data_IF_655078267300
#
_entry.id   IF_655078267300
#
_cell.length_a   1.000
_cell.length_b   1.000
_cell.length_c   1.000
_cell.angle_alpha   90.00
_cell.angle_beta   90.00
_cell.angle_gamma   90.00
#
_symmetry.space_group_name_H-M   'P 1'
#
loop_
_entity.id
_entity.type
_entity.pdbx_description
1 polymer ?
#
# COMPACT_ATOMS: atom_id res chain seq x y z
N UNK A 1 32.86 -22.71 15.57
CA UNK A 1 33.68 -23.55 14.65
C UNK A 1 32.43 -24.50 13.76
N UNK A 2 32.35 -24.28 12.63
CA UNK A 2 32.18 -25.30 11.52
C UNK A 2 31.82 -26.65 11.27
N UNK A 3 33.23 -27.09 11.44
CA UNK A 3 33.84 -27.74 11.39
C UNK A 3 35.75 -27.91 11.09
N UNK A 4 36.18 -28.91 11.56
CA UNK A 4 37.33 -28.83 11.58
C UNK A 4 37.96 -29.73 10.35
N UNK A 5 38.77 -29.38 9.57
CA UNK A 5 39.29 -30.23 8.32
C UNK A 5 41.19 -30.59 9.01
N UNK A 6 41.74 -31.44 8.09
CA UNK A 6 42.74 -31.54 9.24
C UNK A 6 44.14 -30.70 9.28
N UNK A 7 44.30 -29.38 7.96
CA UNK A 7 44.65 -28.42 8.32
C UNK A 7 43.94 -27.06 7.76
N UNK A 8 42.92 -26.61 8.20
CA UNK A 8 42.03 -25.97 7.87
C UNK A 8 40.58 -25.88 8.91
N UNK A 9 40.35 -25.06 9.78
CA UNK A 9 38.97 -25.09 10.27
C UNK A 9 37.83 -24.00 9.55
N UNK A 10 36.68 -23.99 9.28
CA UNK A 10 35.96 -23.71 8.43
C UNK A 10 35.20 -22.64 10.00
N UNK A 11 35.46 -21.57 10.08
CA UNK A 11 34.69 -20.80 10.63
C UNK A 11 33.75 -20.10 10.17
N UNK A 12 32.68 -19.48 11.10
CA UNK A 12 31.55 -18.53 10.72
C UNK A 12 31.12 -17.76 11.75
N UNK A 13 31.05 -16.32 10.98
CA UNK A 13 31.30 -15.05 12.00
C UNK A 13 29.73 -14.85 11.65
N UNK A 14 28.66 -14.31 12.47
CA UNK A 14 27.75 -13.19 11.77
C UNK A 14 27.92 -12.35 11.13
N UNK A 15 27.18 -11.64 10.28
CA UNK A 15 27.58 -10.48 8.90
C UNK A 15 27.28 -9.20 10.18
N UNK A 16 27.86 -7.99 10.61
CA UNK A 16 27.05 -6.78 11.22
C UNK A 16 25.51 -6.44 10.83
N UNK A 17 24.80 -5.69 11.81
CA UNK A 17 23.33 -5.53 11.45
C UNK A 17 23.63 -4.95 10.05
N UNK A 18 24.12 -4.17 9.86
CA UNK A 18 23.45 -3.12 8.55
C UNK A 18 23.82 -4.13 7.32
N UNK A 19 24.69 -5.34 7.21
CA UNK A 19 24.32 -6.30 6.06
C UNK A 19 23.46 -6.75 6.35
N UNK A 20 23.32 -7.44 7.46
CA UNK A 20 22.03 -8.48 7.80
C UNK A 20 20.65 -7.65 7.17
N UNK A 21 20.77 -6.30 7.80
CA UNK A 21 19.44 -5.72 6.88
C UNK A 21 19.29 -5.38 5.36
N UNK A 22 20.72 -5.09 5.04
CA UNK A 22 20.51 -5.29 3.57
C UNK A 22 19.87 -6.81 3.01
N UNK A 23 20.63 -7.17 3.22
CA UNK A 23 20.04 -8.64 3.02
C UNK A 23 18.24 -8.74 2.88
N UNK A 24 17.90 -8.40 4.42
CA UNK A 24 16.58 -8.44 4.50
C UNK A 24 15.78 -7.78 3.88
N UNK A 25 16.15 -6.74 3.50
CA UNK A 25 15.72 -6.06 2.51
C UNK A 25 15.57 -6.44 1.31
N UNK A 26 16.79 -6.97 0.62
CA UNK A 26 16.42 -7.41 -0.48
C UNK A 26 15.81 -8.74 -0.68
N UNK A 27 15.79 -9.80 0.09
CA UNK A 27 15.02 -10.66 0.42
C UNK A 27 13.56 -9.99 0.25
N UNK A 28 13.12 -9.32 0.77
CA UNK A 28 11.96 -8.73 1.17
C UNK A 28 11.64 -8.34 -0.37
N UNK A 29 12.24 -7.58 -1.20
CA UNK A 29 11.73 -7.19 -2.22
C UNK A 29 11.35 -8.47 -3.39
N UNK A 30 12.57 -9.26 -3.30
CA UNK A 30 12.48 -11.01 -3.90
C UNK A 30 11.20 -11.37 -3.72
N UNK A 31 10.82 -11.51 -2.66
CA UNK A 31 9.87 -11.96 -1.73
C UNK A 31 8.39 -11.03 -2.69
N UNK A 32 8.19 -9.78 -2.88
CA UNK A 32 7.13 -8.96 -3.25
C UNK A 32 7.45 -9.06 -4.86
N UNK A 33 8.16 -10.06 -5.40
CA UNK A 33 8.08 -10.81 -6.62
C UNK A 33 9.33 -10.08 -7.79
N UNK A 34 10.15 -9.25 -7.14
CA UNK A 34 11.06 -8.33 -8.21
C UNK A 34 11.92 -9.49 -8.40
N UNK A 35 12.65 -9.42 -9.71
CA UNK A 35 13.12 -10.65 -9.87
C UNK A 35 14.41 -9.94 -10.72
N UNK A 36 15.09 -8.50 -11.12
CA UNK A 36 16.03 -8.06 -11.28
C UNK A 36 16.22 -6.84 -9.72
N UNK A 37 17.31 -7.28 -9.01
CA UNK A 37 17.81 -6.89 -7.72
C UNK A 37 19.64 -6.76 -8.21
N UNK A 38 20.14 -5.57 -7.36
CA UNK A 38 21.36 -5.60 -7.69
C UNK A 38 22.22 -6.92 -7.00
N UNK A 39 23.45 -7.18 -7.62
CA UNK A 39 23.79 -8.48 -7.11
C UNK A 39 25.13 -7.85 -6.42
N UNK A 40 25.24 -8.87 -5.31
CA UNK A 40 26.46 -7.94 -4.20
C UNK A 40 26.52 -6.61 -4.06
N UNK A 41 27.28 -6.03 -2.90
CA UNK A 41 27.52 -4.62 -2.80
C UNK A 41 28.31 -3.51 -4.00
N UNK A 42 28.31 -4.01 -5.23
CA UNK A 42 29.16 -3.64 -6.21
C UNK A 42 28.52 -2.35 -7.29
N UNK A 43 27.08 -2.34 -6.83
CA UNK A 43 26.18 -1.56 -7.83
C UNK A 43 26.98 0.26 -7.04
N UNK A 44 27.52 0.58 -7.99
CA UNK A 44 27.88 1.75 -8.09
C UNK A 44 27.40 2.66 -9.11
N UNK A 45 26.91 3.67 -9.01
CA UNK A 45 26.00 4.70 -10.01
C UNK A 45 26.66 6.06 -9.99
N UNK A 46 27.27 6.53 -11.01
CA UNK A 46 27.27 7.59 -11.66
C UNK A 46 26.29 8.85 -11.61
N UNK A 47 26.24 9.86 -10.84
CA UNK A 47 24.97 10.26 -10.52
C UNK A 47 25.24 12.15 -10.82
N UNK A 48 26.76 12.23 -11.40
CA UNK A 48 26.99 13.73 -11.34
C UNK A 48 28.13 13.50 -13.03
N UNK A 49 28.43 14.58 -13.30
CA UNK A 49 29.18 15.09 -14.31
C UNK A 49 31.23 14.68 -13.83
N UNK A 50 31.47 14.67 -12.78
CA UNK A 50 32.67 13.96 -12.38
C UNK A 50 32.71 12.90 -12.39
N UNK A 51 33.76 11.98 -12.79
CA UNK A 51 34.07 10.46 -12.56
C UNK A 51 34.00 9.98 -10.87
N UNK A 52 34.43 11.65 -10.05
CA UNK A 52 34.12 10.82 -8.59
C UNK A 52 32.72 11.49 -8.04
N UNK A 53 31.54 11.75 -8.72
CA UNK A 53 30.23 11.51 -8.76
C UNK A 53 29.51 9.99 -8.68
N UNK A 54 30.04 9.72 -7.50
CA UNK A 54 29.38 8.05 -7.96
C UNK A 54 29.39 7.61 -6.33
N UNK A 55 28.06 6.76 -5.81
CA UNK A 55 27.63 6.65 -5.26
C UNK A 55 26.66 5.04 -5.22
N UNK A 56 27.78 4.03 -4.09
CA UNK A 56 26.98 2.64 -4.11
C UNK A 56 25.72 2.77 -3.52
N UNK A 57 24.98 2.04 -4.22
CA UNK A 57 23.53 1.66 -3.68
C UNK A 57 23.37 0.58 -2.95
N UNK A 58 22.80 0.36 -1.65
CA UNK A 58 22.60 -0.76 -0.53
C UNK A 58 21.93 -1.91 -1.42
N UNK A 59 20.64 -1.36 -1.69
CA UNK A 59 19.50 -2.17 -2.51
C UNK A 59 18.42 -1.59 -3.52
N UNK A 60 18.92 -2.67 -4.68
CA UNK A 60 18.09 -1.53 -5.93
C UNK A 60 17.12 -2.57 -6.41
N UNK A 61 16.02 -2.30 -6.47
CA UNK A 61 14.57 -3.35 -7.20
C UNK A 61 14.15 -3.05 -8.45
N UNK A 62 14.49 -3.71 -9.19
CA UNK A 62 13.70 -3.33 -10.63
C UNK A 62 13.04 -3.88 -11.27
N UNK A 63 11.33 -3.15 -11.18
CA UNK A 63 10.27 -3.73 -11.16
C UNK A 63 9.70 -3.47 -12.95
N UNK A 64 8.34 -3.81 -13.88
CA UNK A 64 7.69 -3.70 -14.32
C UNK A 64 7.52 -2.02 -14.69
N UNK A 65 7.11 -1.33 -13.79
CA UNK A 65 6.40 -0.18 -13.35
C UNK A 65 7.23 0.48 -12.91
N UNK A 66 8.11 0.48 -11.82
CA UNK A 66 9.03 1.00 -10.76
C UNK A 66 10.12 0.52 -10.62
N UNK A 67 11.33 1.53 -9.89
CA UNK A 67 12.59 1.08 -9.64
C UNK A 67 12.56 1.62 -7.88
N UNK A 68 13.08 1.07 -6.87
CA UNK A 68 13.29 1.29 -5.19
C UNK A 68 14.59 1.44 -5.53
N UNK A 69 14.88 2.76 -5.15
CA UNK A 69 16.60 2.63 -4.69
C UNK A 69 16.44 2.61 -2.74
N UNK A 70 16.82 1.85 -2.51
CA UNK A 70 17.21 1.84 -0.97
C UNK A 70 18.52 2.11 -0.49
N UNK A 71 18.40 2.93 1.35
CA UNK A 71 19.79 3.18 1.98
C UNK A 71 19.29 2.61 3.13
N UNK A 72 20.10 1.77 3.58
CA UNK A 72 19.94 0.89 4.46
C UNK A 72 20.33 1.59 6.25
N UNK A 73 19.78 1.61 7.10
CA UNK A 73 20.42 1.93 8.24
C UNK A 73 20.05 0.71 9.39
N UNK A 74 21.22 -0.26 10.32
CA UNK A 74 20.66 -0.47 11.22
C UNK A 74 22.14 -0.97 11.97
N UNK A 75 21.08 -1.32 13.78
CA UNK A 75 21.93 -1.18 14.43
C UNK A 75 21.62 -2.87 15.36
N UNK A 76 22.18 -2.65 16.69
CA UNK A 76 22.18 -4.19 16.78
C UNK A 76 20.97 -4.29 18.20
N UNK A 77 20.65 -3.03 18.71
CA UNK A 77 19.68 -2.51 20.14
C UNK A 77 19.06 -1.57 19.24
N UNK A 78 18.20 -0.92 19.80
CA UNK A 78 17.47 -0.25 19.84
C UNK A 78 17.89 1.27 20.35
N UNK A 79 18.34 2.18 19.45
CA UNK A 79 18.77 3.66 20.13
C UNK A 79 18.14 4.52 19.08
N UNK A 80 18.09 5.85 19.78
CA UNK A 80 17.85 7.21 18.95
C UNK A 80 19.35 7.52 17.66
N UNK A 81 18.62 7.87 16.88
CA UNK A 81 19.85 8.67 16.18
C UNK A 81 19.56 10.08 15.39
N UNK A 82 19.91 10.79 14.80
CA UNK A 82 19.39 12.09 13.89
C UNK A 82 20.65 11.32 12.39
N UNK A 83 19.92 11.43 11.42
CA UNK A 83 20.12 10.99 9.91
C UNK A 83 20.51 12.00 9.08
N UNK A 84 20.12 13.73 9.00
CA UNK A 84 20.55 14.65 8.89
C UNK A 84 21.82 14.67 7.84
N UNK A 85 23.21 14.19 7.86
CA UNK A 85 23.96 13.99 6.99
C UNK A 85 23.29 12.67 5.61
N UNK A 86 23.33 11.72 6.53
CA UNK A 86 22.97 10.69 5.65
C UNK A 86 21.39 11.14 4.57
N UNK A 87 20.86 11.59 5.08
CA UNK A 87 19.47 12.44 4.14
C UNK A 87 19.99 13.55 2.87
N UNK A 88 20.57 14.30 3.47
CA UNK A 88 21.03 15.70 2.85
C UNK A 88 22.19 14.98 2.01
N UNK A 89 23.08 13.77 1.97
CA UNK A 89 23.86 13.04 0.76
C UNK A 89 23.16 12.21 -0.30
N UNK A 90 21.99 11.95 0.54
CA UNK A 90 20.71 11.21 -0.77
C UNK A 90 20.00 12.33 -1.70
N UNK A 91 19.87 13.31 -0.54
CA UNK A 91 19.17 14.70 -1.56
C UNK A 91 20.07 14.81 -2.97
N UNK A 92 21.01 14.68 -2.58
CA UNK A 92 22.83 15.66 -3.23
C UNK A 92 22.16 14.34 -4.51
N UNK A 93 22.68 13.34 -4.40
CA UNK A 93 22.69 12.27 -5.42
C UNK A 93 21.75 11.66 -6.21
N UNK A 94 20.10 11.83 -5.57
CA UNK A 94 18.87 11.38 -6.41
C UNK A 94 18.91 11.71 -7.62
N UNK A 95 18.86 13.07 -8.20
CA UNK A 95 18.06 12.85 -9.45
C UNK A 95 19.09 12.81 -10.37
N UNK A 96 20.76 12.91 -10.09
CA UNK A 96 21.29 12.26 -10.46
C UNK A 96 21.72 10.20 -10.81
N UNK A 97 20.98 9.93 -9.95
CA UNK A 97 20.61 8.63 -9.77
C UNK A 97 19.34 8.01 -10.46
N UNK A 98 18.89 8.76 -10.34
CA UNK A 98 16.68 8.49 -11.00
C UNK A 98 17.57 8.58 -12.30
N UNK A 99 18.16 9.51 -12.99
CA UNK A 99 18.35 9.63 -14.19
C UNK A 99 19.27 8.59 -15.00
N UNK A 100 20.08 8.63 -14.27
CA UNK A 100 20.69 7.44 -14.52
C UNK A 100 20.43 5.63 -15.04
N UNK A 101 19.68 5.25 -13.78
CA UNK A 101 18.76 4.08 -13.65
C UNK A 101 17.19 4.04 -14.66
N UNK A 102 16.94 5.53 -15.26
CA UNK A 102 15.85 5.65 -16.26
C UNK A 102 16.24 5.43 -17.18
N UNK A 103 17.57 5.64 -17.67
CA UNK A 103 18.32 5.73 -19.01
C UNK A 103 18.61 4.49 -19.43
N UNK A 104 18.80 3.59 -18.22
CA UNK A 104 19.06 1.85 -18.28
C UNK A 104 18.14 1.13 -18.36
N UNK A 105 16.55 1.04 -17.11
CA UNK A 105 15.70 0.26 -17.25
C UNK A 105 14.72 0.59 -17.76
N UNK A 106 14.28 2.25 -18.41
CA UNK A 106 13.55 2.85 -19.06
C UNK A 106 12.79 3.96 -18.45
N UNK A 107 12.74 5.02 -19.16
CA UNK A 107 12.58 6.38 -19.09
C UNK A 107 11.02 6.63 -18.42
N UNK A 108 9.67 5.49 -18.48
CA UNK A 108 8.62 5.53 -17.90
C UNK A 108 8.52 4.89 -16.65
N UNK A 109 9.71 4.50 -15.96
CA UNK A 109 9.61 3.90 -15.09
C UNK A 109 9.34 4.82 -13.70
N UNK A 110 8.88 4.51 -12.94
CA UNK A 110 9.20 5.53 -11.52
C UNK A 110 10.05 4.96 -10.45
N UNK A 111 11.07 6.25 -9.92
CA UNK A 111 12.08 5.70 -8.89
C UNK A 111 11.45 6.36 -7.83
N UNK A 112 11.29 5.38 -7.04
CA UNK A 112 10.96 5.62 -5.46
C UNK A 112 12.76 5.32 -4.64
N UNK A 113 13.08 6.91 -3.76
CA UNK A 113 14.03 6.37 -2.60
C UNK A 113 13.43 6.50 -1.23
N UNK A 114 14.05 5.36 -1.28
CA UNK A 114 13.56 4.62 0.37
C UNK A 114 14.83 4.81 1.54
N UNK A 115 14.49 5.28 2.73
CA UNK A 115 15.37 5.49 3.87
C UNK A 115 14.94 4.37 4.98
N UNK A 116 15.81 3.26 4.85
CA UNK A 116 15.49 2.40 5.42
C UNK A 116 16.19 1.90 6.82
N UNK A 117 15.33 1.94 8.06
CA UNK A 117 16.13 2.28 9.04
C UNK A 117 15.77 0.70 10.21
N UNK A 118 16.92 -0.01 11.01
CA UNK A 118 16.35 -1.03 11.75
C UNK A 118 16.64 -1.09 13.34
N UNK A 119 15.97 -0.60 13.94
CA UNK A 119 16.90 -0.22 15.28
C UNK A 119 17.18 0.35 15.91
N UNK A 120 16.43 1.88 15.09
CA UNK A 120 16.54 3.08 15.24
C UNK A 120 15.10 4.03 15.60
N UNK A 121 15.20 4.90 16.80
CA UNK A 121 14.73 5.51 16.23
C UNK A 121 14.87 7.44 15.99
N UNK A 122 14.33 8.58 15.32
CA UNK A 122 14.44 9.65 15.36
C UNK A 122 14.58 9.76 16.78
N UNK A 123 15.94 10.67 16.87
CA UNK A 123 16.17 11.49 18.32
C UNK A 123 15.01 12.66 18.03
N UNK A 124 14.56 12.81 19.47
CA UNK A 124 14.31 14.04 19.68
C UNK A 124 14.59 15.55 19.77
N UNK A 125 13.46 15.81 18.46
CA UNK A 125 13.71 17.23 18.47
C UNK A 125 14.44 17.39 16.77
N UNK A 126 14.58 16.04 16.39
CA UNK A 126 15.41 16.06 14.90
C UNK A 126 14.10 16.26 13.68
N UNK A 127 14.92 17.09 12.85
CA UNK A 127 13.68 17.50 11.87
C UNK A 127 13.97 16.41 10.67
N UNK A 128 13.82 15.21 11.04
CA UNK A 128 14.76 14.04 10.00
C UNK A 128 13.48 13.47 9.40
N UNK A 129 12.38 13.38 9.55
CA UNK A 129 10.63 13.02 9.01
C UNK A 129 10.32 14.42 8.18
N UNK A 130 10.68 15.14 8.41
CA UNK A 130 10.27 16.35 8.16
C UNK A 130 11.35 16.65 6.63
N UNK A 131 12.30 16.67 6.74
CA UNK A 131 13.63 16.05 5.65
C UNK A 131 13.53 15.06 4.66
N UNK A 132 13.52 14.06 4.90
CA UNK A 132 12.63 12.55 4.28
C UNK A 132 11.41 13.05 3.31
N UNK A 133 10.77 13.54 3.90
CA UNK A 133 9.48 13.72 2.93
C UNK A 133 9.03 15.16 2.06
N UNK A 134 9.95 16.37 2.85
CA UNK A 134 10.67 17.45 1.53
C UNK A 134 10.99 16.85 0.10
N UNK A 135 12.01 16.01 0.74
CA UNK A 135 13.12 14.92 0.00
C UNK A 135 12.33 13.98 -1.18
N UNK A 136 11.47 14.07 -1.06
CA UNK A 136 10.31 12.68 -1.34
C UNK A 136 10.64 11.53 -1.36
N UNK A 137 11.78 11.04 -0.36
CA UNK A 137 12.56 9.99 0.35
C UNK A 137 11.58 9.30 1.10
N UNK A 138 10.42 7.84 1.55
CA UNK A 138 10.32 7.15 1.72
C UNK A 138 10.79 6.85 3.18
N UNK A 139 10.21 7.24 4.25
CA UNK A 139 10.85 6.61 5.51
C UNK A 139 10.44 4.80 5.84
N UNK A 140 10.90 4.07 5.83
CA UNK A 140 10.82 2.88 6.07
C UNK A 140 11.45 2.45 7.39
N UNK A 141 10.59 2.29 8.25
CA UNK A 141 10.75 2.03 9.74
C UNK A 141 10.21 0.33 10.27
N UNK A 142 10.96 -0.31 11.11
CA UNK A 142 10.96 -1.68 11.56
C UNK A 142 9.28 -1.86 11.24
N UNK A 143 8.48 -1.22 11.75
CA UNK A 143 6.93 -1.51 11.47
C UNK A 143 6.72 -1.24 10.20
N UNK A 144 7.26 -0.76 9.28
CA UNK A 144 6.61 -0.52 7.65
C UNK A 144 7.34 -1.97 6.97
N UNK A 145 8.44 -2.71 7.60
CA UNK A 145 9.00 -3.77 7.26
C UNK A 145 8.16 -4.95 8.00
N UNK A 146 8.15 -4.86 8.77
CA UNK A 146 7.17 -5.81 9.66
C UNK A 146 5.53 -5.99 8.85
N UNK A 147 5.13 -4.94 8.28
CA UNK A 147 3.83 -4.83 7.50
C UNK A 147 3.69 -5.49 6.24
N UNK A 148 5.15 -4.74 5.39
CA UNK A 148 5.34 -5.32 4.03
C UNK A 148 5.63 -7.08 4.00
N UNK A 149 6.49 -7.35 5.27
CA UNK A 149 6.28 -9.17 5.52
C UNK A 149 5.04 -9.61 5.52
N UNK A 150 4.10 -9.08 6.76
CA UNK A 150 2.56 -9.52 6.77
C UNK A 150 2.01 -9.50 5.42
N UNK A 151 1.94 -8.38 4.79
CA UNK A 151 1.33 -7.93 3.71
C UNK A 151 1.60 -9.54 2.38
N UNK A 152 3.38 -9.84 2.37
CA UNK A 152 3.60 -10.78 1.63
C UNK A 152 3.35 -11.81 1.58
N UNK A 153 3.05 -12.52 3.65
CA UNK A 153 2.52 -13.71 3.27
C UNK A 153 1.42 -13.75 3.43
N UNK A 154 0.16 -12.80 3.66
CA UNK A 154 -1.13 -12.68 3.09
C UNK A 154 -1.41 -12.32 1.47
N UNK A 155 -1.07 -12.33 0.55
CA UNK A 155 -1.37 -11.57 -0.55
C UNK A 155 -0.62 -12.47 -1.46
N UNK A 156 0.51 -13.28 -1.06
CA UNK A 156 1.49 -14.02 -1.64
C UNK A 156 1.81 -13.11 -3.08
N UNK A 157 1.71 -13.81 -4.75
CA UNK A 157 2.18 -13.27 -5.59
C UNK A 157 0.91 -11.71 -6.05
N UNK A 158 0.49 -11.64 -5.29
CA UNK A 158 -0.33 -10.52 -5.92
C UNK A 158 -0.19 -9.53 -5.05
N UNK A 159 0.92 -8.94 -4.10
CA UNK A 159 1.25 -8.22 -2.97
C UNK A 159 1.66 -6.93 -3.28
N UNK A 160 2.27 -7.08 -4.96
CA UNK A 160 2.63 -6.05 -5.44
C UNK A 160 1.62 -4.26 -5.88
N UNK A 161 0.52 -4.57 -6.09
CA UNK A 161 -0.52 -4.02 -6.18
C UNK A 161 -0.67 -3.17 -4.56
N UNK A 162 -0.80 -4.12 -3.28
CA UNK A 162 -1.01 -3.15 -2.23
C UNK A 162 0.29 -2.99 -2.31
N UNK A 163 1.40 -2.99 -1.73
CA UNK A 163 2.91 -2.56 -2.23
C UNK A 163 3.22 -1.57 -2.64
N UNK A 164 2.98 -1.34 -4.27
CA UNK A 164 2.62 0.07 -4.69
C UNK A 164 1.53 1.07 -4.54
N UNK A 165 0.63 0.80 -4.44
CA UNK A 165 -0.29 1.86 -3.16
C UNK A 165 -0.14 2.62 -1.85
N UNK A 166 1.10 1.54 -1.13
CA UNK A 166 1.71 2.02 0.11
C UNK A 166 2.75 2.72 -0.50
N UNK A 167 3.26 2.43 -1.95
CA UNK A 167 4.59 3.49 -1.87
C UNK A 167 4.59 4.79 -2.72
N UNK A 168 3.27 4.45 -3.35
CA UNK A 168 2.69 5.84 -4.45
C UNK A 168 1.65 5.94 -4.02
N UNK A 169 1.15 6.13 -3.15
CA UNK A 169 -0.08 6.96 -2.83
C UNK A 169 0.04 8.31 -3.26
N UNK A 170 -1.53 8.45 -4.35
CA UNK A 170 -2.15 9.53 -4.78
C UNK A 170 -0.91 9.77 -5.89
N UNK A 171 0.09 9.42 -6.46
CA UNK A 171 0.54 9.33 -7.36
C UNK A 171 -0.30 8.34 -8.55
N UNK A 172 0.22 9.78 -9.74
CA UNK A 172 -0.47 9.45 -11.23
C UNK A 172 0.10 8.15 -11.47
N UNK A 173 -0.49 6.99 -11.76
CA UNK A 173 0.35 5.63 -12.81
C UNK A 173 0.34 6.47 -14.06
N UNK A 174 0.10 6.72 -14.86
CA UNK A 174 0.15 7.89 -15.65
C UNK A 174 -1.21 8.54 -16.07
N UNK A 175 -0.60 9.41 -17.18
CA UNK A 175 -1.54 10.49 -17.34
C UNK A 175 -3.15 10.32 -18.43
N UNK A 176 -3.28 9.13 -18.48
CA UNK A 176 -4.83 8.97 -18.75
C UNK A 176 -5.55 8.86 -17.64
N UNK A 177 -6.95 9.46 -18.06
CA UNK A 177 -8.24 9.24 -17.21
C UNK A 177 -9.17 7.91 -17.56
N UNK A 178 -9.41 7.22 -16.62
CA UNK A 178 -10.37 6.23 -16.72
C UNK A 178 -11.59 6.45 -16.86
N UNK A 179 -12.60 6.64 -18.28
CA UNK A 179 -13.68 7.25 -18.27
C UNK A 179 -14.79 6.00 -18.46
N UNK A 180 -15.62 5.77 -17.06
CA UNK A 180 -16.49 5.03 -17.14
C UNK A 180 -17.99 5.26 -17.28
N UNK A 181 -18.75 4.64 -17.99
CA UNK A 181 -20.62 4.67 -17.91
C UNK A 181 -20.96 4.58 -16.35
N UNK A 182 -21.84 5.07 -15.84
CA UNK A 182 -21.82 5.30 -14.07
C UNK A 182 -23.40 5.79 -14.20
N UNK A 183 -24.10 4.95 -13.28
CA UNK A 183 -25.24 5.83 -12.29
C UNK A 183 -24.90 6.47 -11.28
N UNK A 184 -25.52 7.86 -11.01
CA UNK A 184 -25.17 8.41 -9.61
C UNK A 184 -26.52 8.20 -9.22
N UNK A 185 -26.24 8.39 -7.84
CA UNK A 185 -27.15 8.02 -6.85
C UNK A 185 -26.95 9.22 -5.38
N UNK A 186 -27.76 8.79 -4.34
CA UNK A 186 -27.22 9.07 -3.11
C UNK A 186 -27.88 8.40 -2.22
N UNK A 187 -27.50 7.81 -1.02
CA UNK A 187 -27.95 6.91 -0.37
C UNK A 187 -27.26 7.25 1.21
N UNK A 188 -27.93 7.27 2.11
CA UNK A 188 -27.87 7.66 3.39
C UNK A 188 -27.52 9.17 3.27
N UNK A 189 -27.47 9.99 2.37
CA UNK A 189 -27.08 11.64 1.94
C UNK A 189 -26.16 11.29 1.87
N UNK A 190 -25.10 10.79 1.30
CA UNK A 190 -23.92 10.36 0.64
C UNK A 190 -24.08 9.80 -1.04
N UNK A 191 -23.22 10.91 -1.95
CA UNK A 191 -23.27 10.43 -3.51
C UNK A 191 -22.66 9.12 -3.85
N UNK A 192 -23.37 8.69 -4.31
CA UNK A 192 -22.62 6.71 -4.67
C UNK A 192 -22.68 6.88 -6.47
N UNK A 193 -21.70 6.44 -6.73
CA UNK A 193 -21.92 5.45 -8.13
C UNK A 193 -21.82 4.15 -8.56
N UNK A 194 -22.83 3.88 -9.34
CA UNK A 194 -22.94 2.46 -9.53
C UNK A 194 -21.92 1.89 -11.04
N UNK A 195 -21.25 1.58 -11.01
CA UNK A 195 -20.30 1.42 -12.92
C UNK A 195 -20.07 -0.20 -12.67
N UNK A 196 -18.88 -0.52 -13.46
CA UNK A 196 -18.67 -1.67 -13.92
C UNK A 196 -17.33 -1.15 -14.34
N UNK A 197 -16.33 -1.95 -14.34
CA UNK A 197 -15.13 -1.61 -13.88
C UNK A 197 -14.11 -3.00 -14.45
N UNK A 198 -13.07 -3.23 -14.83
CA UNK A 198 -12.28 -4.19 -14.98
C UNK A 198 -11.23 -4.47 -13.78
N UNK A 199 -11.13 -5.72 -13.34
CA UNK A 199 -10.42 -6.02 -11.95
C UNK A 199 -9.06 -5.37 -12.02
N UNK A 200 -8.21 -5.80 -13.46
CA UNK A 200 -6.74 -4.96 -13.46
C UNK A 200 -7.03 -3.67 -13.05
N UNK A 201 -7.97 -2.61 -13.72
CA UNK A 201 -7.73 -1.30 -12.89
C UNK A 201 -8.00 -1.12 -12.02
N UNK A 202 -9.34 -1.66 -11.13
CA UNK A 202 -9.55 -1.82 -9.34
C UNK A 202 -8.30 -2.01 -8.79
N UNK A 203 -7.54 -3.50 -9.62
CA UNK A 203 -6.38 -3.15 -8.78
C UNK A 203 -5.06 -2.78 -8.35
N UNK A 204 -4.82 -1.34 -9.68
CA UNK A 204 -4.18 -0.72 -9.29
C UNK A 204 -4.62 0.62 -8.94
N UNK A 205 -5.67 0.92 -9.32
CA UNK A 205 -6.00 2.40 -8.13
C UNK A 205 -6.92 1.77 -6.69
N UNK A 206 -7.06 0.99 -6.75
CA UNK A 206 -7.44 -0.02 -5.18
C UNK A 206 -6.66 -0.09 -4.37
N UNK A 207 -6.89 0.16 -3.19
CA UNK A 207 -6.13 0.07 -1.82
C UNK A 207 -7.02 -0.47 -0.70
N UNK A 208 -6.44 -1.59 0.08
CA UNK A 208 -6.97 -2.20 1.49
C UNK A 208 -6.47 -1.30 2.69
N UNK A 209 -7.11 -1.34 3.52
CA UNK A 209 -6.85 -0.21 4.97
C UNK A 209 -6.66 -1.25 5.82
N UNK A 210 -5.71 -1.82 6.06
CA UNK A 210 -5.35 -3.10 6.90
C UNK A 210 -5.66 -2.33 8.22
N UNK A 211 -6.29 -3.23 8.90
CA UNK A 211 -5.83 -3.03 10.73
C UNK A 211 -4.82 -3.97 11.19
N UNK A 212 -3.08 -3.04 11.32
CA UNK A 212 -2.36 -3.99 12.02
C UNK A 212 -1.47 -3.01 12.65
N UNK A 213 -1.15 -3.92 14.06
CA UNK A 213 -0.39 -3.12 15.10
C UNK A 213 0.97 -2.27 14.38
N UNK A 214 1.05 -2.85 13.60
CA UNK A 214 2.35 -2.16 12.46
C UNK A 214 1.91 -1.17 11.50
N UNK A 215 1.22 -1.09 11.17
CA UNK A 215 0.73 -0.35 10.21
C UNK A 215 0.68 1.51 10.23
N UNK A 216 1.29 2.00 10.88
CA UNK A 216 1.77 3.64 11.22
C UNK A 216 2.11 4.28 9.84
N UNK A 217 1.74 3.68 8.49
CA UNK A 217 1.99 4.60 7.42
C UNK A 217 0.67 5.68 7.08
N UNK A 218 -0.22 4.63 7.47
CA UNK A 218 -1.63 5.47 7.53
C UNK A 218 -2.21 6.03 8.41
N UNK A 219 -2.27 7.25 8.36
CA UNK A 219 -3.44 7.74 8.98
C UNK A 219 -4.88 7.90 9.45
N UNK A 220 -5.30 6.99 8.91
CA UNK A 220 -6.66 6.82 8.56
C UNK A 220 -6.96 5.79 9.54
N UNK A 221 -8.50 5.37 9.93
CA UNK A 221 -8.66 4.20 11.35
C UNK A 221 -8.80 2.99 9.58
N UNK A 222 -7.74 2.18 10.03
CA UNK A 222 -7.77 0.82 9.38
C UNK A 222 -8.31 -0.80 10.15
N UNK A 223 -8.89 -0.94 9.65
CA UNK A 223 -10.35 -1.82 9.96
C UNK A 223 -10.35 -3.26 8.89
N UNK A 224 -9.50 -3.77 7.91
CA UNK A 224 -10.02 -4.92 7.29
C UNK A 224 -8.87 -5.74 8.22
N UNK A 225 -8.63 -7.06 8.22
CA UNK A 225 -7.79 -8.17 7.96
C UNK A 225 -7.31 -8.14 6.66
N UNK A 226 -6.19 -8.68 7.00
CA UNK A 226 -5.37 -9.54 5.83
C UNK A 226 -5.76 -10.53 5.51
N UNK A 227 -5.71 -10.64 4.23
CA UNK A 227 -5.88 -11.82 3.19
C UNK A 227 -5.90 -12.83 3.54
N UNK A 228 -6.66 -14.00 3.48
CA UNK A 228 -6.68 -15.52 3.73
C UNK A 228 -5.95 -16.13 2.49
N UNK A 229 -4.80 -16.62 2.13
CA UNK A 229 -4.30 -16.85 1.15
C UNK A 229 -5.04 -18.37 0.38
N UNK A 230 -5.38 -19.14 1.41
CA UNK A 230 -6.28 -20.38 0.85
C UNK A 230 -7.74 -19.92 0.03
N UNK A 231 -8.47 -18.89 0.56
CA UNK A 231 -9.31 -17.75 0.03
C UNK A 231 -9.15 -17.64 -1.60
N UNK A 232 -7.77 -16.69 -1.38
CA UNK A 232 -7.22 -16.20 -3.04
C UNK A 232 -7.25 -17.12 -3.55
N UNK A 233 -6.32 -18.17 -3.56
CA UNK A 233 -6.48 -19.90 -4.56
C UNK A 233 -7.97 -20.15 -4.93
N UNK A 234 -8.44 -20.33 -3.98
CA UNK A 234 -10.21 -20.82 -3.86
C UNK A 234 -11.06 -20.15 -5.05
N UNK A 235 -10.59 -18.73 -4.81
CA UNK A 235 -11.48 -17.49 -5.97
C UNK A 235 -10.58 -17.78 -7.19
N UNK A 236 -9.77 -17.63 -7.27
CA UNK A 236 -8.91 -18.23 -8.54
C UNK A 236 -9.34 -19.29 -9.40
N UNK A 237 -9.35 -19.81 -8.34
CA UNK A 237 -9.41 -21.54 -9.30
C UNK A 237 -11.15 -21.34 -9.45
N UNK A 238 -11.77 -20.98 -9.08
CA UNK A 238 -13.34 -20.60 -9.03
C UNK A 238 -13.56 -19.72 -10.12
N UNK A 239 -12.87 -18.68 -10.46
CA UNK A 239 -13.06 -17.49 -11.89
C UNK A 239 -12.15 -18.79 -13.22
N UNK A 240 -11.00 -19.03 -12.78
CA UNK A 240 -10.00 -19.47 -14.15
C UNK A 240 -10.66 -21.02 -14.56
N UNK A 241 -10.86 -21.80 -13.89
CA UNK A 241 -11.17 -22.80 -14.11
C UNK A 241 -12.78 -23.80 -14.34
N UNK A 242 -14.06 -23.24 -13.30
CA UNK A 242 -15.28 -23.18 -13.16
C UNK A 242 -15.76 -22.03 -13.79
N UNK A 243 -15.47 -21.18 -14.84
CA UNK A 243 -15.95 -20.01 -15.60
C UNK A 243 -17.08 -19.45 -14.25
N UNK A 244 -16.43 -19.53 -13.08
CA UNK A 244 -17.11 -18.88 -12.28
C UNK A 244 -17.23 -17.05 -11.83
N UNK A 245 -18.30 -16.46 -11.64
CA UNK A 245 -18.76 -14.92 -11.43
C UNK A 245 -19.51 -14.78 -9.66
N UNK A 246 -18.86 -13.51 -9.60
CA UNK A 246 -19.44 -12.53 -8.20
C UNK A 246 -20.66 -11.95 -9.13
N UNK A 247 -21.72 -12.11 -8.99
CA UNK A 247 -23.00 -11.25 -9.02
C UNK A 247 -23.12 -9.67 -7.98
N UNK A 248 -22.01 -10.28 -6.78
CA UNK A 248 -21.85 -9.27 -5.65
C UNK A 248 -21.19 -7.93 -5.86
N UNK A 249 -22.15 -6.52 -5.91
CA UNK A 249 -20.97 -5.68 -5.82
C UNK A 249 -19.55 -5.59 -4.93
N UNK A 250 -19.01 -4.95 -5.84
CA UNK A 250 -17.24 -4.55 -4.46
C UNK A 250 -18.08 -3.34 -3.91
N UNK A 251 -17.65 -3.08 -3.01
CA UNK A 251 -17.75 -1.94 -2.09
C UNK A 251 -16.76 -0.64 -1.81
N UNK A 252 -16.82 0.57 -2.84
CA UNK A 252 -15.26 1.38 -2.49
C UNK A 252 -15.56 2.39 -1.98
N UNK A 253 -15.06 3.61 -1.58
CA UNK A 253 -14.93 5.02 -1.55
C UNK A 253 -13.33 5.72 -2.14
N UNK A 254 -13.87 6.33 -2.87
CA UNK A 254 -12.91 7.42 -3.49
C UNK A 254 -12.27 8.29 -2.46
N UNK A 255 -11.11 8.37 -2.37
CA UNK A 255 -10.10 9.42 -1.22
C UNK A 255 -10.59 10.86 -2.16
N UNK A 256 -11.18 11.79 -1.48
CA UNK A 256 -11.11 13.14 -1.78
C UNK A 256 -10.01 14.33 -1.41
N UNK A 257 -9.18 13.23 -0.51
CA UNK A 257 -8.48 14.34 0.22
C UNK A 257 -7.30 15.36 -0.72
N UNK A 258 -6.88 14.84 -1.98
CA UNK A 258 -6.10 15.24 -2.80
C UNK A 258 -6.56 15.79 -4.12
N UNK A 259 -7.40 17.34 -4.30
CA UNK A 259 -7.83 17.77 -4.86
C UNK A 259 -7.59 17.30 -6.53
N UNK A 260 -6.35 16.92 -7.04
CA UNK A 260 -6.03 17.12 -8.25
C UNK A 260 -6.57 15.44 -8.43
N UNK A 261 -6.87 14.57 -7.68
CA UNK A 261 -7.35 13.52 -7.84
C UNK A 261 -8.84 13.20 -7.79
N UNK A 262 -9.14 14.29 -7.37
CA UNK A 262 -10.81 13.99 -7.51
C UNK A 262 -11.66 13.17 -8.44
N UNK A 263 -12.66 12.89 -8.53
CA UNK A 263 -13.45 12.07 -9.46
C UNK A 263 -14.09 12.98 -10.32
N UNK A 264 -14.52 12.97 -11.52
CA UNK A 264 -15.49 14.00 -12.29
C UNK A 264 -16.89 13.01 -12.32
N UNK A 265 -17.93 13.69 -12.65
CA UNK A 265 -19.54 12.73 -13.08
C UNK A 265 -19.86 13.87 -14.28
N UNK A 266 -19.87 13.74 -15.47
CA UNK A 266 -20.36 14.58 -16.72
C UNK A 266 -21.75 13.52 -16.98
N UNK A 267 -23.12 14.17 -16.99
CA UNK A 267 -24.27 13.76 -17.33
C UNK A 267 -24.38 13.24 -18.63
N UNK A 268 -24.74 12.32 -19.08
CA UNK A 268 -25.30 11.72 -20.66
C UNK A 268 -26.09 12.70 -21.46
N UNK A 269 -25.94 13.23 -22.55
CA UNK A 269 -26.82 13.09 -23.45
C UNK A 269 -27.80 12.75 -23.25
N UNK A 270 -28.90 14.34 -23.54
CA UNK A 270 -30.47 13.60 -23.17
C UNK A 270 -30.82 13.38 -21.46
N UNK A 271 -30.11 13.11 -20.83
CA UNK A 271 -30.33 12.34 -19.25
C UNK A 271 -31.15 13.78 -18.62
N UNK A 272 -32.33 13.16 -18.16
CA UNK A 272 -32.53 14.27 -17.69
C UNK A 272 -32.60 14.76 -15.81
N UNK A 273 -32.09 16.02 -15.67
CA UNK A 273 -31.66 16.39 -13.94
C UNK A 273 -32.57 16.20 -12.91
N UNK A 274 -33.78 15.92 -13.70
CA UNK A 274 -35.31 15.65 -12.99
C UNK A 274 -35.59 14.22 -11.91
N UNK A 275 -34.53 13.56 -12.64
CA UNK A 275 -34.28 12.18 -11.82
C UNK A 275 -33.65 11.80 -10.80
N UNK A 276 -34.10 11.00 -9.55
CA UNK A 276 -33.27 10.34 -8.45
C UNK A 276 -32.21 10.24 -8.82
N UNK A 277 -32.05 9.16 -10.17
CA UNK A 277 -30.83 8.63 -10.55
C UNK A 277 -30.71 9.32 -11.77
N UNK A 278 -29.25 9.73 -11.78
CA UNK A 278 -28.73 10.63 -13.04
C UNK A 278 -27.58 9.25 -13.77
N UNK A 279 -27.67 9.49 -14.98
CA UNK A 279 -27.02 8.79 -16.07
C UNK A 279 -25.94 9.56 -16.62
N UNK A 280 -24.63 9.03 -16.57
CA UNK A 280 -23.98 9.16 -17.33
C UNK A 280 -22.18 9.44 -17.18
N UNK A 281 -21.07 9.49 -17.20
CA UNK A 281 -19.66 8.98 -17.25
C UNK A 281 -18.72 9.62 -16.09
N UNK A 282 -18.47 8.43 -15.25
CA UNK A 282 -17.46 9.03 -14.01
C UNK A 282 -16.15 8.86 -15.05
N UNK A 283 -15.41 10.06 -14.76
CA UNK A 283 -13.95 10.21 -14.86
C UNK A 283 -12.81 10.10 -13.49
N UNK A 284 -12.46 8.96 -14.28
CA UNK A 284 -11.03 8.28 -12.27
C UNK A 284 -10.18 8.95 -12.67
N UNK A 285 -9.31 9.67 -12.05
CA UNK A 285 -7.62 9.94 -12.05
C UNK A 285 -7.25 8.21 -12.11
N UNK A 286 -6.15 7.97 -12.79
CA UNK A 286 -5.66 6.53 -12.84
C UNK A 286 -4.45 6.71 -11.85
N UNK A 287 -4.42 6.83 -11.12
CA UNK A 287 -3.24 6.89 -9.36
C UNK A 287 -3.58 5.68 -8.43
N UNK A 288 -2.59 5.74 -8.22
CA UNK A 288 -2.43 4.43 -6.78
C UNK A 288 -3.13 4.87 -5.78
N UNK A 289 -3.84 4.22 -4.91
CA UNK A 289 -4.33 4.28 -3.64
C UNK A 289 -5.62 5.48 -3.69
N UNK A 290 -5.93 5.55 -4.33
CA UNK A 290 -7.57 6.83 -4.60
C UNK A 290 -8.75 5.94 -4.58
N UNK A 291 -8.94 4.48 -4.27
CA UNK A 291 -10.43 4.17 -4.16
C UNK A 291 -9.96 3.32 -2.93
N UNK A 292 -10.61 2.98 -1.90
CA UNK A 292 -10.35 2.80 -0.61
C UNK A 292 -11.79 1.31 -0.92
N UNK A 293 -11.06 0.30 -0.72
CA UNK A 293 -12.09 -1.22 -0.60
C UNK A 293 -12.22 -1.42 0.43
N UNK A 294 -13.89 -1.32 0.86
CA UNK A 294 -14.45 -1.48 1.89
C UNK A 294 -14.72 -2.89 2.44
N UNK A 295 -15.44 -3.33 1.03
CA UNK A 295 -15.94 -5.31 0.73
C UNK A 295 -15.81 -5.50 -0.62
N UNK A 296 -15.39 -6.41 -0.34
CA UNK A 296 -14.70 -7.45 -1.66
C UNK A 296 -13.66 -7.76 -1.82
N UNK A 297 -12.66 -7.44 -1.09
CA UNK A 297 -11.13 -7.80 -1.01
C UNK A 297 -10.66 -9.21 -1.55
N UNK A 298 -11.20 -9.89 -1.04
CA UNK A 298 -10.70 -11.35 -1.62
C UNK A 298 -11.07 -11.28 -2.89
N UNK A 299 -12.50 -11.18 -3.57
CA UNK A 299 -13.11 -11.06 -5.14
C UNK A 299 -11.93 -10.38 -5.86
N UNK A 300 -11.48 -8.85 -5.98
CA UNK A 300 -10.56 -8.30 -6.21
C UNK A 300 -9.44 -9.15 -6.98
N UNK A 301 -8.67 -9.05 -5.11
CA UNK A 301 -7.17 -9.95 -5.58
C UNK A 301 -7.25 -11.34 -6.10
N UNK A 302 -8.28 -11.81 -6.04
CA UNK A 302 -8.66 -13.02 -6.56
C UNK A 302 -8.38 -13.11 -7.57
N UNK A 303 -8.93 -11.95 -8.91
CA UNK A 303 -8.52 -11.88 -10.11
C UNK A 303 -7.01 -11.39 -10.61
N UNK A 304 -6.24 -11.19 -9.28
CA UNK A 304 -4.84 -10.68 -9.35
C UNK A 304 -3.95 -11.22 -10.81
N UNK A 305 -4.33 -13.17 -10.62
CA UNK A 305 -3.56 -14.08 -10.83
C UNK A 305 -4.13 -14.57 -12.57
N UNK A 306 -5.56 -14.15 -12.19
CA UNK A 306 -6.46 -14.55 -13.40
C UNK A 306 -6.33 -14.45 -14.95
N UNK A 307 -6.31 -15.14 -16.01
CA UNK A 307 -6.30 -14.45 -17.15
C UNK A 307 -7.83 -13.64 -17.99
N UNK A 308 -8.69 -13.85 -16.82
CA UNK A 308 -9.84 -12.76 -17.06
C UNK A 308 -9.81 -11.72 -16.64
N UNK A 309 -8.09 -10.91 -15.49
CA UNK A 309 -8.61 -9.73 -14.96
C UNK A 309 -8.65 -8.83 -15.71
N UNK A 310 -7.99 -8.35 -17.08
CA UNK A 310 -8.61 -7.14 -17.87
C UNK A 310 -9.42 -7.51 -19.15
N UNK A 311 -10.05 -8.83 -18.79
CA UNK A 311 -10.94 -8.95 -19.84
C UNK A 311 -12.76 -8.69 -19.62
N UNK A 312 -12.58 -9.48 -18.00
CA UNK A 312 -14.09 -9.10 -17.15
C UNK A 312 -14.28 -7.93 -16.99
N UNK A 313 -15.33 -7.26 -16.45
CA UNK A 313 -15.67 -6.43 -15.42
C UNK A 313 -16.71 -7.03 -14.85
N UNK A 314 -16.51 -5.72 -13.43
CA UNK A 314 -17.17 -6.74 -12.11
C UNK A 314 -18.05 -5.32 -11.68
N UNK A 315 -18.90 -5.91 -11.08
CA UNK A 315 -19.97 -4.62 -10.45
C UNK A 315 -19.26 -4.10 -9.34
N UNK A 316 -19.03 -2.54 -9.32
CA UNK A 316 -18.80 -1.49 -8.36
C UNK A 316 -20.09 -0.46 -7.45
N UNK A 317 -20.28 -0.64 -6.54
CA UNK A 317 -20.65 0.72 -6.04
C UNK A 317 -19.69 0.96 -4.82
N UNK A 318 -19.67 2.79 -5.84
CA UNK A 318 -18.36 3.55 -5.30
C UNK A 318 -18.90 4.84 -4.77
N UNK A 319 -18.73 5.04 -3.43
CA UNK A 319 -18.37 6.31 -2.61
C UNK A 319 -18.03 7.55 -3.30
N UNK A 320 -18.24 8.98 -2.70
CA UNK A 320 -17.51 9.82 -2.92
C UNK A 320 -17.43 10.65 -1.92
N UNK A 321 -16.03 10.37 -1.33
CA UNK A 321 -15.40 10.68 -0.32
C UNK A 321 -16.04 10.69 1.15
N UNK A 322 -16.53 9.13 1.60
CA UNK A 322 -17.02 9.01 2.63
C UNK A 322 -16.05 9.27 3.64
N UNK A 323 -16.73 9.83 4.78
CA UNK A 323 -15.84 9.58 6.39
C UNK A 323 -15.36 8.29 6.70
N UNK A 324 -14.16 8.27 7.41
CA UNK A 324 -13.32 7.46 7.91
C UNK A 324 -14.37 6.61 8.56
N UNK A 325 -15.29 6.90 9.17
CA UNK A 325 -16.31 6.17 10.26
C UNK A 325 -17.53 5.75 9.67
N UNK A 326 -17.73 6.42 8.77
CA UNK A 326 -18.66 5.79 7.96
C UNK A 326 -18.41 4.45 7.31
N UNK A 327 -17.24 4.51 6.80
CA UNK A 327 -16.37 3.86 5.53
C UNK A 327 -16.11 2.32 7.36
N UNK A 328 -16.00 2.22 8.22
CA UNK A 328 -15.79 1.23 8.68
C UNK A 328 -17.15 0.57 9.25
N UNK A 329 -18.17 2.14 9.59
CA UNK A 329 -19.80 1.24 9.93
C UNK A 329 -20.70 0.29 8.99
N UNK A 330 -19.90 0.84 7.31
CA UNK A 330 -20.38 0.20 6.24
C UNK A 330 -19.44 -1.43 6.50
N UNK A 331 -18.18 -1.32 6.68
CA UNK A 331 -17.69 -2.46 6.86
C UNK A 331 -18.26 -3.37 7.94
N UNK A 332 -18.63 -2.72 8.73
CA UNK A 332 -18.71 -3.49 9.80
C UNK A 332 -20.34 -4.48 9.44
N UNK A 333 -21.45 -3.42 9.42
CA UNK A 333 -22.95 -3.99 9.21
C UNK A 333 -22.92 -5.19 8.14
N UNK A 334 -21.83 -4.90 6.94
CA UNK A 334 -21.85 -6.06 5.78
C UNK A 334 -21.39 -7.40 6.77
N UNK A 335 -20.39 -7.29 7.50
CA UNK A 335 -19.69 -8.36 8.00
C UNK A 335 -20.04 -8.93 9.05
N UNK A 336 -21.12 -8.42 9.71
CA UNK A 336 -22.47 -8.82 11.07
C UNK A 336 -23.21 -9.50 10.26
N UNK A 337 -23.27 -9.36 9.13
CA UNK A 337 -25.09 -10.26 8.61
C UNK A 337 -24.22 -11.03 8.04
N UNK A 338 -22.92 -11.31 7.41
CA UNK A 338 -22.33 -12.50 6.85
C UNK A 338 -21.75 -13.47 7.15
N UNK A 339 -20.90 -13.07 8.60
CA UNK A 339 -20.39 -13.94 9.57
C UNK A 339 -19.77 -13.19 10.21
N UNK A 340 -20.39 -13.61 12.06
CA UNK A 340 -19.88 -13.54 12.97
C UNK A 340 -18.32 -12.76 12.80
N UNK A 341 -18.28 -11.40 13.39
CA UNK A 341 -17.18 -10.87 13.51
C UNK A 341 -16.31 -11.24 14.84
N UNK A 342 -15.79 -11.63 15.32
CA UNK A 342 -14.60 -12.23 16.12
C UNK A 342 -15.33 -10.98 17.62
N UNK A 343 -15.88 -11.28 18.81
CA UNK A 343 -16.10 -10.13 19.75
C UNK A 343 -14.68 -9.38 19.89
N UNK A 344 -13.47 -9.78 20.02
CA UNK A 344 -12.68 -8.64 20.35
C UNK A 344 -12.37 -7.73 18.96
N UNK A 345 -12.45 -8.01 18.12
CA UNK A 345 -12.16 -7.23 16.90
C UNK A 345 -13.49 -6.28 16.56
N UNK A 346 -15.26 -6.81 17.56
CA UNK A 346 -16.11 -6.05 17.09
C UNK A 346 -16.06 -4.83 18.72
N UNK A 347 -15.05 -5.17 19.69
CA UNK A 347 -14.75 -4.65 20.63
C UNK A 347 -13.80 -3.47 20.32
N UNK A 348 -12.70 -3.86 19.23
CA UNK A 348 -11.65 -2.79 18.72
C UNK A 348 -11.83 -1.63 18.01
N UNK A 349 -13.33 -2.15 17.15
CA UNK A 349 -13.86 -1.52 16.13
C UNK A 349 -14.60 -0.46 16.76
N UNK A 350 -15.49 -0.72 17.79
CA UNK A 350 -16.17 0.18 18.30
C UNK A 350 -15.33 0.97 19.50
N UNK A 351 -14.35 1.08 19.71
CA UNK A 351 -13.07 1.87 20.18
C UNK A 351 -13.23 3.14 19.25
N UNK A 352 -12.77 2.52 17.90
CA UNK A 352 -12.36 3.69 16.76
C UNK A 352 -13.84 4.19 16.51
N UNK A 353 -14.97 4.05 16.76
CA UNK A 353 -15.69 4.41 15.83
C UNK A 353 -16.74 5.60 17.47
N UNK A 354 -16.48 5.00 18.34
CA UNK A 354 -16.82 5.69 19.48
C UNK A 354 -16.09 6.79 20.32
N UNK A 355 -15.00 6.67 20.27
CA UNK A 355 -13.21 7.31 21.06
C UNK A 355 -13.87 8.91 20.66
N UNK A 356 -14.81 9.42 19.47
CA UNK A 356 -14.59 10.76 19.22
C UNK A 356 -16.36 11.10 18.98
N UNK A 357 -17.02 10.18 19.60
CA UNK A 357 -18.19 10.23 19.54
C UNK A 357 -18.95 11.37 19.96
N UNK A 358 -20.33 12.24 19.86
CA UNK A 358 -20.41 13.17 20.16
C UNK A 358 -21.32 12.71 21.29
N UNK A 359 -21.75 11.69 21.89
CA UNK A 359 -22.57 11.07 23.07
C UNK A 359 -21.65 10.86 23.72
N UNK A 360 -21.47 11.14 25.47
CA UNK A 360 -20.86 10.64 26.74
C UNK A 360 -20.42 9.39 26.67
N UNK A 361 -22.35 8.40 26.49
CA UNK A 361 -21.71 7.30 26.69
C UNK A 361 -21.42 6.47 25.76
N UNK A 362 -21.15 6.78 24.53
CA UNK A 362 -20.56 5.93 23.55
C UNK A 362 -19.03 6.16 24.02
N UNK A 363 -18.27 7.64 24.14
CA UNK A 363 -16.78 7.84 24.50
C UNK A 363 -16.70 6.92 25.91
N UNK A 364 -17.49 6.45 26.54
CA UNK A 364 -17.40 5.82 28.00
C UNK A 364 -17.35 4.29 27.79
N UNK A 365 -17.80 4.11 26.70
CA UNK A 365 -17.49 2.42 25.92
C UNK A 365 -16.70 2.28 24.98
N UNK A 366 -16.38 3.21 24.78
CA UNK A 366 -14.59 3.28 23.88
C UNK A 366 -13.52 3.39 24.96
N UNK A 367 -13.85 3.90 26.06
CA UNK A 367 -12.91 4.09 26.83
C UNK A 367 -12.03 2.66 27.84
N UNK A 368 -13.72 2.45 28.47
CA UNK A 368 -13.62 1.16 28.59
C UNK A 368 -12.96 -0.27 28.33
N UNK A 369 -13.25 -0.30 27.10
CA UNK A 369 -12.80 -1.29 25.69
C UNK A 369 -11.44 -1.20 25.37
N UNK A 370 -10.95 0.46 25.44
CA UNK A 370 -9.36 0.67 25.46
C UNK A 370 -8.60 -0.31 26.22
N UNK A 371 -9.43 0.44 27.70
CA UNK A 371 -8.83 -0.19 28.59
C UNK A 371 -8.47 -1.79 29.12
N UNK A 372 -9.41 -2.72 28.73
CA UNK A 372 -9.32 -4.01 28.29
C UNK A 372 -8.44 -4.99 27.49
N UNK A 373 -8.15 -4.15 26.24
CA UNK A 373 -7.39 -4.35 25.69
C UNK A 373 -6.00 -4.40 25.81
N UNK A 374 -5.52 -3.40 27.07
CA UNK A 374 -4.44 -2.72 26.96
C UNK A 374 -4.46 -3.73 28.63
N UNK A 375 -4.81 -4.16 28.99
CA UNK A 375 -4.67 -5.92 30.33
C UNK A 375 -4.59 -6.89 29.15
#
# INVERSE_FOLDING_TARGET
EVSKLKYKARIQKLKPAGRRFEDDIWCMFYNLGFRHLNYDENLVVQWGDSPEDKHQLDVVAIGKEAIFVVECKATENIKPASFKKDIDDMRLYRDGVMKALRQIYGEDKKVKFIFATRNYTFAEGCEDEKRLAENKIFQFTDNTYDYVNSLIKAYKSTVIYQFYGLMFRHERINNDKIRIPALKGTMGGHTYYMLSIEPATLLKIGFVLHRTRVNTQITMPTYQRLLVPSRLKGIGEFIDKKNGYFPNSVIINFDDSERKNRIQFDLASGGSDDTRTKLGYLTIPNAYCIAYIIDGQHRVYGYAGSKYKDTNTIPVVAFDGLPSDEQLRIFMDINEHQKAVSPSLRIDLRIDLDWDSPRMDSRLKALRASIVRQL
#
